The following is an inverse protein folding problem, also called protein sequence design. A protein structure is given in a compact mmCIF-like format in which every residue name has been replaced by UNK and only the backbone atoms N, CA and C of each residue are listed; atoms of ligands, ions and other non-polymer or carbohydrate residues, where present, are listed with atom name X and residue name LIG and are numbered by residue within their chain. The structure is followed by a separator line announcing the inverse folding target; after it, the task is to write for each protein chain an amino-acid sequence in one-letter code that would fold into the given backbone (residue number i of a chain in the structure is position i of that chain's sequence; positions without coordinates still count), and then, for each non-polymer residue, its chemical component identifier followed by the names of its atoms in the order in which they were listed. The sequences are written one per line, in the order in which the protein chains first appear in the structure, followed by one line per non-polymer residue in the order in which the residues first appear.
data_IF_558910838714
#
_entry.id   IF_558910838714
#
_cell.length_a   1.000
_cell.length_b   1.000
_cell.length_c   1.000
_cell.angle_alpha   90.00
_cell.angle_beta   90.00
_cell.angle_gamma   90.00
#
_symmetry.space_group_name_H-M   'P 1'
#
loop_
_entity.id
_entity.type
_entity.pdbx_description
1 polymer ?
#
# COMPACT_ATOMS: atom_id res chain seq x y z
N UNK A 1 15.22 25.65 20.33
CA UNK A 1 14.44 24.07 20.20
C UNK A 1 14.18 22.89 21.87
N UNK A 2 13.41 22.93 22.28
CA UNK A 2 13.93 21.65 23.45
C UNK A 2 14.93 20.51 22.98
N UNK A 3 15.69 20.61 23.40
CA UNK A 3 16.75 19.16 23.15
C UNK A 3 16.09 18.03 23.33
N UNK A 4 15.41 17.87 23.94
CA UNK A 4 14.61 16.39 24.45
C UNK A 4 13.96 15.91 23.23
N UNK A 5 13.91 14.47 23.07
CA UNK A 5 13.79 14.00 22.01
C UNK A 5 11.93 13.36 21.83
N UNK A 6 11.32 13.73 20.90
CA UNK A 6 9.93 13.42 20.57
C UNK A 6 9.52 12.30 20.85
N UNK A 7 8.45 12.27 21.38
CA UNK A 7 7.45 11.03 21.31
C UNK A 7 7.17 10.27 19.84
N UNK A 8 6.95 9.09 19.60
CA UNK A 8 6.63 8.43 18.30
C UNK A 8 5.27 9.32 17.78
N UNK A 9 4.19 9.51 18.49
CA UNK A 9 3.14 9.85 18.34
C UNK A 9 3.41 11.70 17.82
N UNK A 10 3.94 12.32 18.79
CA UNK A 10 4.30 13.43 18.76
C UNK A 10 5.05 14.41 17.41
N UNK A 11 5.92 13.28 17.32
CA UNK A 11 7.19 13.53 16.12
C UNK A 11 6.09 13.21 14.68
N UNK A 12 5.50 12.05 14.73
CA UNK A 12 4.14 11.71 13.41
C UNK A 12 3.30 12.96 12.99
N UNK A 13 2.45 13.42 14.41
CA UNK A 13 1.86 14.10 14.14
C UNK A 13 1.96 15.49 13.62
N UNK A 14 3.59 16.02 14.37
CA UNK A 14 4.01 17.35 13.54
C UNK A 14 4.48 17.26 12.34
N UNK A 15 5.48 16.11 11.62
CA UNK A 15 5.66 16.09 10.39
C UNK A 15 4.42 15.85 9.58
N UNK A 16 3.08 14.85 9.75
CA UNK A 16 1.94 14.82 8.79
C UNK A 16 1.19 16.03 9.03
N UNK A 17 1.35 17.28 9.96
CA UNK A 17 1.16 18.43 9.67
C UNK A 17 1.78 19.47 9.19
N UNK A 18 2.89 18.84 8.82
CA UNK A 18 3.80 20.00 8.05
C UNK A 18 3.94 19.50 6.31
N UNK A 19 3.38 18.45 6.18
CA UNK A 19 3.45 17.94 4.15
C UNK A 19 2.21 18.79 3.57
N UNK A 20 2.85 19.29 2.85
CA UNK A 20 1.82 19.87 2.02
C UNK A 20 1.31 19.30 0.61
N UNK A 21 0.42 19.37 0.20
CA UNK A 21 -0.20 18.27 -0.93
C UNK A 21 0.36 19.20 -1.72
N UNK A 22 0.67 17.54 -2.88
CA UNK A 22 0.66 18.71 -4.34
C UNK A 22 -0.04 18.84 -4.94
N UNK A 23 -0.63 19.39 -5.95
CA UNK A 23 -1.42 20.67 -6.66
C UNK A 23 -1.13 20.83 -7.83
N UNK A 24 -0.55 19.39 -8.43
CA UNK A 24 -0.15 19.33 -9.65
C UNK A 24 -0.98 17.62 -9.98
N UNK A 25 -1.56 17.39 -11.41
CA UNK A 25 -2.19 16.89 -11.52
C UNK A 25 -2.32 16.18 -13.13
N UNK A 26 -2.35 14.54 -13.43
CA UNK A 26 -2.21 14.76 -14.83
C UNK A 26 -2.81 13.50 -15.21
N UNK A 27 -3.37 13.37 -16.28
CA UNK A 27 -4.25 12.11 -17.39
C UNK A 27 -2.92 10.85 -17.40
N UNK A 28 -3.75 9.47 -16.55
CA UNK A 28 -2.84 8.86 -16.73
C UNK A 28 -3.74 7.49 -17.04
N UNK A 29 -3.27 6.88 -18.06
CA UNK A 29 -3.51 5.14 -18.81
C UNK A 29 -3.89 4.71 -17.77
N UNK A 30 -5.14 3.80 -17.24
CA UNK A 30 -5.35 3.05 -16.03
C UNK A 30 -4.44 1.73 -16.11
N UNK A 31 -4.22 1.45 -17.30
CA UNK A 31 -2.98 -0.14 -17.73
C UNK A 31 -1.54 0.66 -16.83
N UNK A 32 -1.11 1.98 -16.52
CA UNK A 32 -0.14 2.05 -15.84
C UNK A 32 0.08 2.94 -14.71
N UNK A 33 -1.10 2.93 -13.79
CA UNK A 33 -1.77 3.78 -12.96
C UNK A 33 -1.47 3.11 -11.53
N UNK A 34 -1.10 1.90 -11.79
CA UNK A 34 -0.61 1.00 -10.55
C UNK A 34 0.73 2.14 -9.52
N UNK A 35 -0.20 2.05 -8.20
CA UNK A 35 0.44 3.24 -6.80
C UNK A 35 0.05 4.37 -7.19
N UNK A 36 -0.43 4.97 -8.41
CA UNK A 36 -1.11 6.06 -8.64
C UNK A 36 -1.45 6.73 -7.51
N UNK A 37 -2.19 8.29 -6.61
CA UNK A 37 -2.80 8.85 -6.11
C UNK A 37 -4.12 8.94 -7.14
N UNK A 38 -5.58 8.91 -6.74
CA UNK A 38 -6.66 9.57 -7.58
C UNK A 38 -6.77 11.03 -6.87
N UNK A 39 -6.48 11.67 -8.05
CA UNK A 39 -7.06 13.14 -7.99
C UNK A 39 -8.45 13.54 -7.90
N UNK A 40 -8.80 12.90 -8.79
CA UNK A 40 -10.21 13.75 -8.23
C UNK A 40 -11.43 11.88 -8.05
N UNK A 41 -12.96 11.96 -7.86
CA UNK A 41 -13.12 10.49 -7.22
C UNK A 41 -13.54 10.09 -9.34
N UNK A 42 -13.41 8.96 -9.07
CA UNK A 42 -14.07 8.33 -10.07
C UNK A 42 -15.45 8.16 -9.93
N UNK A 43 -16.20 8.46 -11.24
CA UNK A 43 -17.59 8.46 -10.99
C UNK A 43 -18.27 7.31 -12.31
N UNK A 44 -18.86 6.29 -12.14
CA UNK A 44 -19.03 5.14 -13.30
C UNK A 44 -20.18 6.12 -13.80
N UNK A 45 -19.98 5.75 -15.21
CA UNK A 45 -21.11 5.94 -16.07
C UNK A 45 -22.35 4.93 -16.87
N UNK A 46 -21.45 3.92 -16.31
CA UNK A 46 -22.47 2.74 -16.76
C UNK A 46 -23.13 1.81 -15.05
N UNK A 47 -24.26 1.10 -15.40
CA UNK A 47 -24.60 -0.30 -14.39
C UNK A 47 -23.55 -1.35 -14.09
N UNK A 48 -23.48 -2.14 -13.45
CA UNK A 48 -22.39 -3.22 -13.80
C UNK A 48 -23.05 -4.32 -12.34
N UNK A 49 -23.67 -5.18 -12.87
CA UNK A 49 -23.96 -5.80 -14.43
C UNK A 49 -25.18 -5.15 -15.41
N UNK A 50 -25.09 -4.60 -16.38
CA UNK A 50 -25.83 -3.62 -17.13
C UNK A 50 -27.18 -4.31 -17.36
N UNK A 51 -27.32 -5.58 -17.10
CA UNK A 51 -28.55 -6.20 -17.25
C UNK A 51 -28.78 -7.68 -16.33
N UNK A 52 -30.04 -7.64 -16.13
CA UNK A 52 -30.12 -8.69 -15.21
C UNK A 52 -29.38 -10.13 -15.57
N UNK A 53 -28.70 -10.51 -14.93
CA UNK A 53 -27.97 -12.15 -15.67
C UNK A 53 -28.15 -13.09 -15.19
N UNK A 54 -28.03 -14.39 -15.78
CA UNK A 54 -27.49 -15.85 -15.07
C UNK A 54 -26.24 -15.65 -14.07
N UNK A 55 -26.47 -16.11 -13.29
CA UNK A 55 -25.18 -16.32 -12.01
C UNK A 55 -24.88 -17.69 -11.80
N UNK A 56 -25.42 -18.98 -12.73
CA UNK A 56 -25.65 -20.11 -12.95
C UNK A 56 -25.70 -21.04 -14.76
N UNK A 57 -24.78 -21.52 -14.70
CA UNK A 57 -25.33 -22.11 -16.23
C UNK A 57 -26.68 -23.61 -15.73
N UNK A 58 -27.67 -23.01 -16.86
CA UNK A 58 -28.56 -23.61 -16.59
C UNK A 58 -29.90 -22.94 -17.68
N UNK A 59 -30.99 -23.18 -16.87
CA UNK A 59 -32.40 -23.20 -17.63
C UNK A 59 -33.01 -22.20 -17.23
N UNK A 60 -32.88 -20.58 -18.08
CA UNK A 60 -34.66 -19.96 -17.73
C UNK A 60 -35.22 -19.80 -17.68
N UNK A 61 -36.78 -20.06 -17.15
CA UNK A 61 -37.95 -19.85 -17.20
C UNK A 61 -39.24 -18.51 -16.55
N UNK A 62 -39.76 -18.94 -16.68
CA UNK A 62 -40.90 -18.00 -15.95
C UNK A 62 -41.58 -19.40 -14.84
N UNK A 63 -41.62 -18.88 -13.96
CA UNK A 63 -42.08 -19.59 -12.82
C UNK A 63 -43.73 -20.48 -12.44
N UNK A 64 -44.35 -19.16 -12.87
CA UNK A 64 -45.64 -19.57 -13.65
C UNK A 64 -46.08 -21.15 -14.55
N UNK A 65 -44.78 -21.29 -15.32
CA UNK A 65 -44.99 -22.31 -16.12
C UNK A 65 -44.48 -23.82 -15.87
N UNK A 66 -43.50 -23.69 -14.62
CA UNK A 66 -43.11 -24.79 -13.63
C UNK A 66 -44.45 -25.51 -12.87
N UNK A 67 -44.05 -26.75 -13.62
CA UNK A 67 -45.09 -28.14 -12.56
C UNK A 67 -43.31 -28.95 -12.06
N UNK A 68 -43.39 -30.16 -11.45
CA UNK A 68 -42.26 -31.08 -11.53
C UNK A 68 -42.81 -32.13 -12.25
N UNK A 69 -43.73 -31.97 -13.09
CA UNK A 69 -43.77 -33.10 -13.97
C UNK A 69 -43.55 -32.53 -15.33
N UNK A 70 -43.70 -30.92 -15.68
CA UNK A 70 -43.64 -30.64 -16.92
C UNK A 70 -42.35 -30.34 -17.52
N UNK A 71 -42.65 -30.99 -18.94
CA UNK A 71 -41.26 -31.04 -19.79
C UNK A 71 -41.12 -30.04 -20.80
N UNK A 72 -40.72 -29.03 -20.12
CA UNK A 72 -40.70 -27.73 -21.29
C UNK A 72 -39.64 -27.63 -22.42
N UNK A 73 -40.23 -26.95 -23.91
CA UNK A 73 -39.45 -27.28 -24.91
C UNK A 73 -38.40 -25.86 -24.64
N UNK A 74 -37.03 -26.27 -25.11
CA UNK A 74 -35.98 -25.35 -25.19
C UNK A 74 -35.88 -24.67 -25.97
N UNK A 75 -36.61 -23.27 -26.08
CA UNK A 75 -37.04 -22.61 -27.10
C UNK A 75 -35.91 -21.83 -27.79
N UNK A 76 -34.70 -21.90 -27.11
CA UNK A 76 -33.32 -20.92 -27.54
C UNK A 76 -32.34 -21.09 -26.26
N UNK A 77 -31.17 -20.98 -26.89
CA UNK A 77 -30.09 -21.17 -26.40
C UNK A 77 -28.87 -19.75 -26.01
N UNK A 78 -28.96 -19.31 -25.27
CA UNK A 78 -28.32 -17.62 -24.62
C UNK A 78 -27.10 -17.98 -23.91
N UNK A 79 -26.12 -18.02 -24.70
CA UNK A 79 -24.49 -18.04 -24.13
C UNK A 79 -24.19 -16.25 -23.65
N UNK A 80 -23.53 -16.03 -22.65
CA UNK A 80 -22.51 -14.78 -22.26
C UNK A 80 -22.50 -13.80 -23.36
N UNK A 81 -22.96 -12.56 -23.34
CA UNK A 81 -22.39 -11.98 -24.53
C UNK A 81 -23.41 -11.82 -25.53
N UNK A 82 -24.75 -12.79 -25.72
CA UNK A 82 -25.55 -12.33 -26.57
C UNK A 82 -26.75 -12.17 -25.84
N UNK A 83 -27.22 -11.92 -26.76
CA UNK A 83 -29.22 -11.16 -26.05
C UNK A 83 -30.18 -12.24 -26.61
N UNK A 84 -30.84 -13.29 -25.30
CA UNK A 84 -32.12 -13.88 -26.13
C UNK A 84 -33.57 -13.29 -26.71
N UNK A 85 -33.99 -14.42 -27.10
CA UNK A 85 -35.35 -12.74 -27.36
C UNK A 85 -36.46 -13.56 -26.36
N UNK A 86 -37.78 -12.83 -26.15
CA UNK A 86 -38.30 -12.91 -25.18
C UNK A 86 -39.17 -14.16 -25.20
N UNK A 87 -38.81 -14.73 -23.42
CA UNK A 87 -39.42 -15.77 -23.94
C UNK A 87 -40.58 -16.19 -23.51
N UNK A 88 -41.15 -17.59 -24.65
CA UNK A 88 -42.40 -18.29 -25.09
C UNK A 88 -42.94 -18.87 -24.12
N UNK A 89 -44.24 -18.36 -23.48
CA UNK A 89 -45.04 -19.47 -22.47
C UNK A 89 -44.84 -20.48 -22.84
N UNK A 90 -44.60 -21.52 -21.38
CA UNK A 90 -44.83 -22.97 -21.14
C UNK A 90 -43.38 -23.25 -22.10
N UNK A 91 -42.25 -22.76 -22.00
CA UNK A 91 -40.82 -23.13 -22.93
C UNK A 91 -39.33 -22.42 -21.77
N UNK A 92 -38.58 -23.31 -21.74
CA UNK A 92 -37.02 -22.46 -21.19
C UNK A 92 -36.17 -22.19 -22.24
N UNK A 93 -35.48 -21.56 -21.83
CA UNK A 93 -34.49 -21.18 -22.30
C UNK A 93 -33.10 -21.62 -21.80
N UNK A 94 -31.68 -22.35 -22.49
CA UNK A 94 -30.55 -22.65 -21.94
C UNK A 94 -30.01 -21.39 -22.08
N UNK A 95 -29.42 -21.03 -20.42
CA UNK A 95 -28.62 -20.23 -20.55
C UNK A 95 -27.49 -20.48 -19.55
N UNK A 96 -26.36 -19.91 -19.54
CA UNK A 96 -25.23 -19.46 -19.49
C UNK A 96 -24.31 -19.06 -18.71
N UNK A 97 -23.68 -18.69 -17.07
CA UNK A 97 -23.36 -17.27 -16.41
C UNK A 97 -23.23 -16.52 -17.38
N UNK A 98 -23.28 -15.42 -16.63
CA UNK A 98 -23.12 -14.22 -17.07
C UNK A 98 -24.05 -14.02 -18.91
N UNK A 99 -24.64 -14.50 -18.97
CA UNK A 99 -25.40 -14.17 -20.40
C UNK A 99 -26.67 -13.30 -19.81
N UNK A 100 -27.42 -12.64 -20.34
CA UNK A 100 -28.61 -11.49 -19.91
C UNK A 100 -30.02 -12.40 -19.79
N UNK A 101 -30.81 -12.10 -19.17
CA UNK A 101 -31.96 -12.93 -18.75
C UNK A 101 -32.82 -12.33 -20.19
N UNK A 102 -33.54 -14.14 -20.60
CA UNK A 102 -34.27 -13.46 -21.58
C UNK A 102 -35.43 -12.51 -21.01
N UNK A 103 -36.19 -11.46 -21.68
CA UNK A 103 -37.34 -10.38 -21.26
C UNK A 103 -38.88 -11.74 -21.15
N UNK A 104 -39.20 -12.15 -20.23
CA UNK A 104 -40.46 -12.89 -19.84
C UNK A 104 -40.05 -14.02 -18.62
N UNK A 105 -38.73 -13.91 -18.60
CA UNK A 105 -38.10 -15.09 -17.66
C UNK A 105 -38.09 -14.22 -16.00
N UNK A 106 -38.17 -14.85 -15.19
CA UNK A 106 -38.00 -14.65 -13.56
C UNK A 106 -37.70 -15.23 -12.97
N UNK A 107 -36.83 -16.82 -12.90
CA UNK A 107 -35.85 -17.47 -12.81
C UNK A 107 -35.02 -18.02 -13.34
N UNK A 108 -33.66 -19.06 -12.67
CA UNK A 108 -32.68 -19.79 -13.46
C UNK A 108 -32.67 -20.81 -12.36
N UNK A 109 -32.60 -21.88 -13.20
CA UNK A 109 -32.30 -23.02 -12.19
C UNK A 109 -31.27 -23.64 -13.03
N UNK A 110 -30.08 -24.38 -12.06
CA UNK A 110 -28.66 -24.96 -12.14
C UNK A 110 -28.92 -26.27 -13.35
N UNK A 111 -28.45 -26.11 -14.51
CA UNK A 111 -28.33 -27.87 -14.90
C UNK A 111 -28.20 -29.10 -14.23
N UNK A 112 -27.43 -28.90 -12.71
CA UNK A 112 -27.75 -29.83 -12.09
C UNK A 112 -28.99 -30.45 -11.32
N UNK A 113 -29.67 -29.42 -11.07
CA UNK A 113 -31.14 -29.42 -10.61
C UNK A 113 -32.12 -30.27 -11.70
N UNK A 114 -31.57 -29.86 -13.10
CA UNK A 114 -32.62 -30.24 -14.54
C UNK A 114 -32.17 -31.30 -15.10
N UNK A 115 -33.32 -32.24 -16.06
CA UNK A 115 -33.10 -33.54 -16.62
C UNK A 115 -33.21 -32.88 -18.01
N UNK A 116 -32.98 -33.37 -18.85
CA UNK A 116 -32.89 -33.16 -20.50
C UNK A 116 -33.36 -34.64 -21.56
N UNK A 117 -34.06 -34.40 -21.57
CA UNK A 117 -34.45 -35.10 -22.88
C UNK A 117 -34.70 -34.82 -24.72
N UNK A 118 -34.80 -34.75 -25.43
CA UNK A 118 -35.29 -34.50 -26.73
C UNK A 118 -35.49 -33.30 -26.97
N UNK A 119 -34.57 -32.21 -26.94
CA UNK A 119 -34.60 -30.74 -26.75
C UNK A 119 -36.11 -30.42 -26.15
N UNK A 120 -36.00 -30.70 -24.72
CA UNK A 120 -37.11 -30.44 -23.46
C UNK A 120 -36.03 -30.60 -22.37
N UNK A 121 -36.51 -30.07 -21.10
CA UNK A 121 -35.78 -30.11 -19.88
C UNK A 121 -37.22 -30.03 -18.86
N UNK A 122 -36.96 -30.94 -17.53
CA UNK A 122 -37.48 -31.19 -16.60
C UNK A 122 -37.00 -30.32 -15.47
N UNK A 123 -37.62 -29.76 -14.85
CA UNK A 123 -36.90 -29.06 -13.54
C UNK A 123 -37.68 -30.04 -12.44
N UNK A 124 -36.19 -30.79 -11.78
CA UNK A 124 -37.02 -31.75 -10.91
C UNK A 124 -36.86 -31.02 -9.07
N UNK A 125 -36.28 -29.50 -8.75
CA UNK A 125 -36.28 -29.10 -8.31
C UNK A 125 -37.30 -28.10 -7.68
N UNK A 126 -37.70 -27.58 -7.01
CA UNK A 126 -39.18 -26.34 -7.13
C UNK A 126 -38.14 -24.87 -7.06
N UNK A 127 -38.07 -24.04 -8.13
CA UNK A 127 -37.64 -23.08 -8.82
C UNK A 127 -38.13 -21.98 -7.80
N UNK A 128 -37.23 -20.88 -7.12
CA UNK A 128 -37.82 -19.44 -6.36
C UNK A 128 -37.79 -18.59 -7.20
N UNK A 129 -38.24 -17.46 -7.07
CA UNK A 129 -38.68 -16.13 -7.73
C UNK A 129 -37.37 -15.44 -7.52
N UNK A 130 -36.75 -15.12 -8.89
CA UNK A 130 -35.29 -14.49 -8.98
C UNK A 130 -33.83 -15.71 -8.35
N UNK A 131 -34.24 -16.59 -8.44
CA UNK A 131 -33.49 -18.00 -8.33
C UNK A 131 -32.17 -17.98 -9.13
N UNK A 132 -30.57 -17.71 -8.95
CA UNK A 132 -29.84 -17.49 -9.87
C UNK A 132 -30.09 -16.29 -10.53
N UNK A 133 -30.19 -15.65 -10.34
CA UNK A 133 -30.11 -14.18 -11.07
C UNK A 133 -29.67 -13.05 -10.27
N UNK A 134 -28.75 -12.73 -10.97
CA UNK A 134 -27.66 -11.44 -10.62
C UNK A 134 -28.87 -10.03 -11.24
N UNK A 135 -28.42 -9.22 -10.23
CA UNK A 135 -29.40 -7.75 -10.92
C UNK A 135 -28.66 -6.83 -11.61
N UNK A 136 -29.16 -6.41 -12.40
CA UNK A 136 -28.49 -4.88 -13.15
C UNK A 136 -28.50 -4.04 -12.12
N UNK A 137 -27.26 -3.46 -11.68
CA UNK A 137 -26.58 -2.76 -10.32
C UNK A 137 -26.53 -3.69 -9.51
N UNK A 138 -26.43 -4.54 -9.43
CA UNK A 138 -25.59 -5.47 -7.84
C UNK A 138 -24.85 -4.60 -7.24
N UNK A 139 -24.17 -4.25 -8.36
CA UNK A 139 -22.09 -4.38 -7.79
C UNK A 139 -21.90 -2.37 -7.83
N UNK A 140 -22.55 -1.44 -8.90
CA UNK A 140 -22.15 -0.25 -9.48
C UNK A 140 -23.48 0.05 -10.03
N UNK A 141 -24.04 1.06 -9.87
CA UNK A 141 -25.13 1.97 -10.54
C UNK A 141 -24.22 3.08 -11.02
N UNK A 142 -24.84 3.42 -11.92
CA UNK A 142 -24.27 4.55 -13.20
C UNK A 142 -24.77 6.10 -12.18
N UNK A 143 -23.76 6.88 -12.29
CA UNK A 143 -23.12 8.25 -11.35
C UNK A 143 -22.74 7.76 -10.13
N UNK A 144 -22.63 6.41 -9.56
CA UNK A 144 -22.12 6.23 -8.31
C UNK A 144 -20.53 6.31 -8.45
N UNK A 145 -20.04 7.43 -6.91
CA UNK A 145 -18.51 7.33 -6.79
C UNK A 145 -18.05 6.29 -6.48
N UNK A 146 -17.17 5.21 -7.76
CA UNK A 146 -16.61 3.47 -7.24
C UNK A 146 -15.34 3.80 -6.55
N UNK A 147 -14.05 4.83 -7.01
CA UNK A 147 -13.19 5.12 -6.10
C UNK A 147 -13.23 6.85 -5.92
N UNK A 148 -12.93 6.94 -4.58
CA UNK A 148 -12.88 8.49 -4.25
C UNK A 148 -11.21 8.94 -4.39
N UNK A 149 -11.03 10.03 -4.66
CA UNK A 149 -9.75 11.02 -4.57
C UNK A 149 -9.20 10.45 -3.23
N UNK A 150 -8.21 10.54 -3.76
CA UNK A 150 -6.59 10.13 -2.26
C UNK A 150 -7.08 8.75 -2.64
N UNK A 151 -7.32 7.64 -3.16
CA UNK A 151 -7.40 6.60 -3.30
C UNK A 151 -6.43 5.91 -3.80
N UNK A 152 -5.26 4.76 -3.23
CA UNK A 152 -4.43 4.59 -3.92
C UNK A 152 -4.47 3.19 -4.33
N UNK A 153 -4.28 3.57 -5.98
CA UNK A 153 -4.44 2.53 -6.72
C UNK A 153 -4.00 0.79 -6.73
N UNK A 154 -4.60 0.43 -6.26
CA UNK A 154 -3.87 -1.54 -6.34
C UNK A 154 -4.67 -1.77 -7.51
N UNK A 155 -4.39 -3.18 -7.28
CA UNK A 155 -5.02 -3.98 -8.29
C UNK A 155 -6.47 -4.35 -8.16
N UNK A 156 -6.91 -4.40 -7.34
CA UNK A 156 -8.47 -4.04 -7.00
C UNK A 156 -8.87 -2.85 -7.27
N UNK A 157 -8.42 -1.45 -7.12
CA UNK A 157 -9.07 -0.35 -7.63
C UNK A 157 -9.10 -0.22 -9.30
N UNK A 158 -7.40 -0.93 -9.90
CA UNK A 158 -8.01 -0.78 -11.30
C UNK A 158 -8.66 -1.78 -11.66
N UNK A 159 -8.85 -2.92 -11.41
CA UNK A 159 -10.14 -3.71 -11.68
C UNK A 159 -11.47 -2.91 -11.39
N UNK A 160 -11.85 -2.21 -10.64
CA UNK A 160 -13.16 -1.38 -10.43
C UNK A 160 -13.48 -0.29 -11.61
N UNK A 161 -11.79 -0.11 -11.36
CA UNK A 161 -11.90 1.28 -12.81
C UNK A 161 -11.89 1.05 -14.19
N UNK A 162 -11.26 -0.61 -14.48
CA UNK A 162 -11.46 -1.72 -15.55
C UNK A 162 -13.38 -1.82 -15.80
N UNK A 163 -14.23 -2.24 -15.06
CA UNK A 163 -15.34 -2.97 -14.92
C UNK A 163 -15.77 -1.92 -15.22
N UNK A 164 -15.83 -0.31 -14.99
CA UNK A 164 -17.09 0.92 -15.34
C UNK A 164 -15.95 1.29 -16.58
N UNK A 165 -15.19 0.77 -17.29
CA UNK A 165 -14.74 1.21 -18.56
C UNK A 165 -13.70 2.36 -18.61
N UNK A 166 -13.24 2.66 -17.69
CA UNK A 166 -12.50 3.59 -17.31
C UNK A 166 -10.93 3.02 -17.97
N UNK A 167 -10.60 3.77 -19.04
CA UNK A 167 -9.35 4.01 -20.40
C UNK A 167 -8.21 4.46 -19.55
N UNK A 168 -8.60 5.94 -18.87
CA UNK A 168 -7.78 6.98 -18.32
C UNK A 168 -8.78 7.34 -16.91
N UNK A 169 -7.35 7.70 -15.82
CA UNK A 169 -7.52 8.05 -14.41
C UNK A 169 -6.63 9.57 -14.68
N UNK A 170 -7.30 10.71 -13.50
CA UNK A 170 -6.83 11.45 -13.60
C UNK A 170 -6.36 11.60 -12.29
N UNK A 171 -4.98 11.50 -12.26
CA UNK A 171 -4.25 11.17 -11.33
C UNK A 171 -3.54 12.56 -10.57
N UNK A 172 -2.72 12.25 -9.47
CA UNK A 172 -1.76 13.52 -9.04
C UNK A 172 -0.19 12.94 -9.39
N UNK A 173 0.45 13.89 -10.30
CA UNK A 173 1.50 14.01 -10.76
C UNK A 173 2.51 12.78 -9.73
N UNK A 174 3.36 12.32 -10.32
CA UNK A 174 4.42 11.65 -9.00
C UNK A 174 5.38 12.59 -8.50
N UNK A 175 5.26 12.09 -7.17
CA UNK A 175 6.36 13.04 -6.10
C UNK A 175 7.75 12.83 -6.69
N UNK A 176 8.93 14.27 -6.61
CA UNK A 176 9.96 13.81 -6.74
C UNK A 176 10.80 14.01 -5.84
N UNK A 177 11.54 12.52 -5.45
CA UNK A 177 12.51 12.32 -4.15
C UNK A 177 13.88 12.17 -4.63
N UNK A 178 14.70 13.53 -4.49
CA UNK A 178 16.38 13.54 -4.72
C UNK A 178 16.67 12.62 -3.47
N UNK A 179 17.43 11.81 -3.64
CA UNK A 179 18.12 11.06 -2.70
C UNK A 179 19.95 11.55 -2.64
N UNK A 180 20.71 11.42 -1.83
CA UNK A 180 22.24 11.49 -1.19
C UNK A 180 22.39 10.87 -0.27
N UNK A 181 23.69 10.67 -0.71
CA UNK A 181 24.44 9.85 0.85
C UNK A 181 25.71 10.37 1.23
N UNK A 182 25.90 10.57 2.49
CA UNK A 182 26.90 10.97 2.74
C UNK A 182 27.54 9.81 3.80
N UNK A 183 29.14 10.09 3.93
CA UNK A 183 29.89 9.19 4.53
C UNK A 183 31.21 9.01 3.88
N UNK A 184 32.31 9.37 4.39
CA UNK A 184 33.63 9.06 3.71
C UNK A 184 33.93 7.45 3.68
N UNK A 185 33.22 6.42 4.09
CA UNK A 185 33.70 5.15 4.52
C UNK A 185 32.75 4.28 3.38
N UNK A 186 31.57 5.12 2.68
CA UNK A 186 30.93 4.29 1.59
C UNK A 186 31.73 3.99 0.31
N UNK A 187 31.64 2.92 -0.25
CA UNK A 187 31.97 2.61 -1.37
C UNK A 187 30.29 2.27 -2.42
N UNK A 188 30.32 2.56 -3.79
CA UNK A 188 29.79 2.06 -4.50
C UNK A 188 29.83 0.51 -4.31
N UNK A 189 28.76 -0.44 -4.68
CA UNK A 189 28.58 -1.96 -4.57
C UNK A 189 29.50 -2.36 -6.48
N UNK A 190 30.14 -3.27 -5.73
CA UNK A 190 30.83 -3.25 -7.61
C UNK A 190 31.95 -2.92 -7.65
N UNK A 191 32.35 -2.26 -6.86
CA UNK A 191 33.78 -1.24 -6.69
C UNK A 191 34.86 -2.49 -5.72
N UNK A 192 36.39 -1.87 -5.48
CA UNK A 192 37.01 -2.68 -5.14
C UNK A 192 36.32 -1.96 -3.40
N UNK A 193 36.58 -2.89 -2.61
CA UNK A 193 35.90 -2.30 -1.42
C UNK A 193 37.99 -2.36 -0.22
N UNK A 194 38.36 -0.98 -0.12
CA UNK A 194 39.58 -0.57 0.91
C UNK A 194 39.36 -1.18 2.29
N UNK A 195 40.66 -0.95 2.96
CA UNK A 195 40.52 -1.38 4.16
C UNK A 195 39.61 0.08 4.48
N UNK A 196 38.66 -0.60 5.82
CA UNK A 196 37.94 0.59 6.61
C UNK A 196 36.74 1.51 5.97
N UNK A 197 36.35 1.03 4.66
CA UNK A 197 35.36 0.78 3.92
C UNK A 197 34.45 0.05 3.90
N UNK A 198 33.40 0.47 3.93
CA UNK A 198 31.73 -0.32 3.75
C UNK A 198 30.89 -0.11 2.77
N UNK A 199 30.46 -1.39 2.19
CA UNK A 199 29.49 -1.14 0.87
C UNK A 199 27.70 -0.14 1.31
N UNK A 200 27.83 0.91 0.42
CA UNK A 200 26.59 1.91 0.05
C UNK A 200 25.42 0.73 0.65
N UNK A 201 25.27 0.49 1.43
CA UNK A 201 23.57 -0.62 1.47
C UNK A 201 22.69 0.81 1.67
N UNK A 202 22.25 1.58 2.15
CA UNK A 202 21.27 2.39 2.41
C UNK A 202 20.85 2.86 1.06
N UNK A 203 21.59 3.21 0.12
CA UNK A 203 21.26 3.59 -1.14
C UNK A 203 20.57 2.38 -2.09
N UNK A 204 20.73 1.15 -1.93
CA UNK A 204 19.77 0.32 -2.50
C UNK A 204 18.40 0.10 -1.89
N UNK A 205 18.58 -0.39 -0.55
CA UNK A 205 17.75 -0.29 0.78
C UNK A 205 16.36 0.62 0.45
N UNK A 206 17.03 2.13 0.01
CA UNK A 206 16.05 3.30 0.20
C UNK A 206 15.69 3.64 -1.05
N UNK A 207 16.08 3.37 -2.23
CA UNK A 207 15.71 2.98 -3.75
C UNK A 207 15.03 2.52 -3.92
N UNK A 208 15.17 1.30 -3.62
CA UNK A 208 14.14 0.66 -3.68
C UNK A 208 12.99 0.39 -3.21
N UNK A 209 13.11 1.01 -2.04
CA UNK A 209 11.58 1.61 -0.97
C UNK A 209 10.99 2.85 -1.61
N UNK A 210 11.63 3.84 -2.44
CA UNK A 210 10.94 4.80 -2.59
C UNK A 210 10.57 4.40 -4.44
N UNK A 211 10.99 3.28 -4.79
CA UNK A 211 10.28 3.08 -6.08
C UNK A 211 9.27 2.15 -5.83
N UNK A 212 9.27 1.49 -5.02
CA UNK A 212 7.67 0.66 -4.55
C UNK A 212 6.43 1.74 -4.15
N UNK A 213 7.01 3.20 -3.52
CA UNK A 213 6.29 3.95 -3.41
C UNK A 213 5.70 4.48 -4.65
N UNK A 214 5.73 4.19 -5.78
CA UNK A 214 5.91 4.91 -6.92
C UNK A 214 6.14 6.31 -7.67
N UNK A 215 7.30 6.99 -6.41
CA UNK A 215 7.83 8.55 -6.60
C UNK A 215 8.39 8.80 -8.08
N UNK A 216 9.33 9.36 -8.22
CA UNK A 216 10.46 9.55 -9.18
C UNK A 216 11.62 9.58 -8.57
N UNK A 217 12.24 8.97 -8.74
CA UNK A 217 13.88 9.11 -7.51
C UNK A 217 14.65 9.79 -8.31
N UNK A 218 15.38 10.82 -7.95
CA UNK A 218 16.76 11.79 -8.36
C UNK A 218 17.85 11.13 -7.84
N UNK A 219 18.67 10.35 -7.94
CA UNK A 219 19.70 10.15 -7.24
C UNK A 219 21.14 10.46 -7.62
N UNK A 220 21.52 11.45 -6.50
CA UNK A 220 22.75 12.29 -6.24
C UNK A 220 23.54 11.38 -5.66
N UNK A 221 23.59 9.91 -5.75
CA UNK A 221 24.92 9.29 -5.39
C UNK A 221 25.64 9.81 -3.67
N UNK A 222 26.81 9.68 -3.73
CA UNK A 222 27.52 9.57 -2.76
C UNK A 222 27.95 11.33 -2.77
N UNK A 223 28.01 11.77 -1.84
CA UNK A 223 28.49 13.34 -1.09
C UNK A 223 29.34 13.35 -0.27
N UNK A 224 30.71 13.84 -0.84
CA UNK A 224 32.02 13.64 0.35
C UNK A 224 31.61 14.58 1.67
N UNK A 225 31.44 13.90 3.20
CA UNK A 225 31.93 14.27 3.71
C UNK A 225 32.21 16.00 4.01
N UNK A 226 32.04 17.01 3.47
CA UNK A 226 32.71 18.52 3.52
C UNK A 226 30.91 19.08 3.14
N UNK A 227 31.13 20.32 4.26
CA UNK A 227 29.79 21.24 4.13
C UNK A 227 29.56 21.81 2.85
N UNK A 228 30.68 22.36 2.19
CA UNK A 228 30.27 22.90 1.27
C UNK A 228 29.73 21.90 -0.35
N UNK A 229 30.48 20.72 -0.24
CA UNK A 229 29.56 19.40 -0.85
C UNK A 229 28.07 19.29 -0.53
N UNK A 230 28.40 19.43 0.66
CA UNK A 230 26.35 18.92 1.17
C UNK A 230 25.97 20.19 1.04
N UNK A 231 25.93 21.54 0.98
CA UNK A 231 25.54 22.89 0.19
C UNK A 231 25.28 22.65 -0.58
N UNK A 232 26.01 22.34 -1.95
CA UNK A 232 25.83 22.05 -3.37
C UNK A 232 25.03 20.78 -3.89
N UNK A 233 25.10 20.22 -2.72
CA UNK A 233 24.68 19.06 -3.42
C UNK A 233 22.50 19.14 -2.79
N UNK A 234 22.36 20.15 -1.38
CA UNK A 234 21.60 19.94 -1.06
C UNK A 234 20.80 20.84 -2.18
N UNK A 235 21.55 22.31 -2.64
CA UNK A 235 20.89 23.31 -3.54
C UNK A 235 20.46 22.48 -5.34
N UNK A 236 21.19 21.66 -5.54
CA UNK A 236 20.62 20.84 -6.80
C UNK A 236 19.79 19.95 -6.58
N UNK A 237 19.33 19.74 -5.67
CA UNK A 237 18.47 18.40 -4.93
C UNK A 237 17.34 19.60 -4.64
N UNK A 238 17.17 20.46 -3.72
CA UNK A 238 16.08 21.16 -3.38
C UNK A 238 15.65 21.66 -5.06
N UNK A 239 16.61 22.30 -5.83
CA UNK A 239 16.25 22.63 -7.09
C UNK A 239 15.63 22.08 -8.22
N UNK A 240 15.90 20.51 -7.91
CA UNK A 240 14.94 19.38 -8.60
C UNK A 240 14.02 18.57 -8.11
N UNK A 241 13.59 18.74 -6.91
CA UNK A 241 12.64 17.60 -5.89
C UNK A 241 11.92 18.23 -5.21
N UNK A 242 10.88 18.06 -5.03
CA UNK A 242 9.65 18.10 -3.61
C UNK A 242 10.10 17.81 -2.26
N UNK A 243 10.65 16.66 -2.51
CA UNK A 243 11.39 16.38 -1.11
C UNK A 243 12.89 15.81 -1.48
N UNK A 244 13.58 16.08 -0.60
CA UNK A 244 15.28 15.87 0.00
C UNK A 244 15.44 14.93 0.48
N UNK A 245 16.37 13.57 0.14
CA UNK A 245 16.00 12.70 1.35
C UNK A 245 17.60 12.11 1.76
N UNK A 246 18.24 12.42 2.37
CA UNK A 246 19.77 11.49 3.13
C UNK A 246 19.80 10.98 3.94
N UNK A 247 20.60 9.93 4.21
CA UNK A 247 21.08 8.80 4.90
C UNK A 247 22.83 9.06 5.25
N UNK A 248 22.77 9.59 6.31
CA UNK A 248 24.30 9.46 7.15
C UNK A 248 24.27 11.19 7.17
N UNK A 249 24.91 11.53 8.27
CA UNK A 249 25.49 13.09 8.65
C UNK A 249 24.44 13.96 9.40
N UNK A 250 23.42 13.03 9.98
CA UNK A 250 22.63 13.60 10.65
C UNK A 250 22.28 13.78 12.09
N UNK A 251 23.84 13.09 13.14
CA UNK A 251 24.04 12.81 14.18
C UNK A 251 24.47 13.86 15.12
N UNK A 252 25.27 13.68 15.67
CA UNK A 252 25.87 14.73 16.68
C UNK A 252 27.50 14.91 16.67
N UNK A 253 27.59 14.28 15.33
CA UNK A 253 29.47 13.63 15.12
C UNK A 253 29.73 14.94 14.81
N UNK A 254 31.44 15.38 14.82
CA UNK A 254 32.32 16.47 14.34
C UNK A 254 31.66 16.81 12.75
N UNK A 255 31.88 15.02 12.32
CA UNK A 255 31.60 15.17 10.72
C UNK A 255 30.35 15.23 10.32
N UNK A 256 29.45 15.82 11.18
CA UNK A 256 27.77 15.72 10.68
C UNK A 256 27.57 17.43 10.07
N UNK A 257 28.06 17.25 8.64
CA UNK A 257 27.89 18.65 8.22
C UNK A 257 26.28 19.32 7.56
N UNK A 258 25.56 17.47 7.54
CA UNK A 258 24.13 18.10 6.42
C UNK A 258 23.09 18.55 7.81
N UNK A 259 23.38 18.97 8.85
CA UNK A 259 22.61 19.73 9.71
C UNK A 259 23.50 21.33 9.54
N UNK A 260 24.21 21.55 9.53
CA UNK A 260 24.53 22.76 9.10
C UNK A 260 24.12 23.34 7.89
N UNK A 261 24.45 22.14 7.00
CA UNK A 261 24.29 22.68 5.79
C UNK A 261 22.24 23.05 5.18
N UNK A 262 21.69 22.48 6.12
CA UNK A 262 19.96 22.58 6.29
C UNK A 262 19.89 23.94 6.56
N UNK A 263 20.84 24.14 8.16
CA UNK A 263 20.67 25.71 8.67
C UNK A 263 20.83 26.78 7.55
N UNK A 264 22.34 26.90 6.47
CA UNK A 264 22.73 27.64 5.94
C UNK A 264 21.58 27.99 4.84
N UNK A 265 20.57 26.71 3.98
CA UNK A 265 19.99 26.63 3.13
C UNK A 265 18.61 27.09 3.59
N UNK A 266 18.23 26.54 4.38
CA UNK A 266 16.70 26.86 5.02
C UNK A 266 16.09 26.64 6.30
N UNK A 267 15.37 25.79 6.79
CA UNK A 267 15.23 25.34 8.37
C UNK A 267 15.03 24.41 8.67
N UNK A 268 15.36 23.89 10.02
CA UNK A 268 15.33 22.46 10.69
C UNK A 268 13.73 23.17 12.13
N UNK A 269 12.53 21.82 11.73
CA UNK A 269 11.80 21.78 12.58
C UNK A 269 11.58 20.76 13.74
N UNK A 270 12.28 19.74 13.44
CA UNK A 270 12.71 18.45 14.10
C UNK A 270 13.52 18.02 13.97
N UNK A 271 14.39 17.53 15.25
CA UNK A 271 16.07 16.19 15.07
C UNK A 271 16.13 15.49 15.53
N UNK A 272 15.19 14.72 16.72
CA UNK A 272 15.33 13.65 17.64
C UNK A 272 13.96 13.10 17.83
N UNK A 273 13.47 11.98 17.65
CA UNK A 273 12.50 10.93 17.95
C UNK A 273 12.96 10.26 19.02
N UNK A 274 12.08 10.03 20.05
CA UNK A 274 12.48 8.87 21.00
C UNK A 274 12.01 6.97 21.02
N UNK A 275 12.84 6.72 19.70
CA UNK A 275 12.91 5.33 19.22
C UNK A 275 13.84 4.75 19.35
N UNK A 276 14.21 3.54 19.23
CA UNK A 276 15.38 2.50 19.17
C UNK A 276 14.76 1.29 18.51
N UNK A 277 15.48 1.15 17.02
CA UNK A 277 16.42 1.81 16.34
C UNK A 277 15.60 3.06 15.60
N UNK A 278 17.01 3.91 15.45
CA UNK A 278 16.37 5.39 14.78
C UNK A 278 15.87 7.16 15.20
N UNK A 279 17.04 6.82 16.64
CA UNK A 279 16.94 8.11 17.40
C UNK A 279 16.97 9.43 16.28
N UNK A 280 18.12 9.38 15.23
CA UNK A 280 17.88 11.01 14.61
C UNK A 280 17.56 10.46 13.57
N UNK A 281 16.51 11.62 13.66
CA UNK A 281 15.37 12.03 12.27
C UNK A 281 15.41 13.44 12.29
N UNK A 282 15.91 14.48 11.25
CA UNK A 282 16.27 15.50 10.85
C UNK A 282 14.85 16.03 9.90
N UNK A 283 14.10 17.01 10.48
CA UNK A 283 13.05 17.18 9.41
C UNK A 283 13.56 18.84 9.27
N UNK A 284 13.25 19.75 7.94
CA UNK A 284 13.03 20.92 7.88
C UNK A 284 13.15 20.96 6.33
N UNK A 285 13.32 22.50 5.69
CA UNK A 285 13.15 22.79 4.52
C UNK A 285 14.34 23.40 3.78
N UNK A 286 14.61 23.19 2.48
CA UNK A 286 15.44 23.81 1.65
C UNK A 286 14.95 24.31 0.72
N UNK A 287 14.70 25.74 0.24
CA UNK A 287 14.20 25.92 -0.41
C UNK A 287 12.59 25.76 -0.29
N UNK A 288 11.92 25.30 -1.56
CA UNK A 288 10.44 24.94 -1.33
C UNK A 288 10.81 23.19 -1.36
N UNK A 289 11.78 22.67 -1.07
CA UNK A 289 11.74 21.36 -1.07
C UNK A 289 11.43 20.77 0.62
N UNK A 290 10.93 19.93 0.95
CA UNK A 290 11.46 19.25 2.46
C UNK A 290 12.41 18.60 2.44
N UNK A 291 12.91 18.76 3.61
CA UNK A 291 14.00 17.89 3.78
C UNK A 291 14.20 16.59 4.98
N UNK A 292 14.57 15.57 4.65
CA UNK A 292 14.16 14.64 5.82
C UNK A 292 15.79 13.78 5.36
N UNK A 293 16.37 13.93 6.69
CA UNK A 293 17.76 13.46 7.06
C UNK A 293 17.64 11.96 8.13
N UNK A 294 17.94 11.06 7.79
CA UNK A 294 17.71 9.95 7.89
C UNK A 294 19.30 9.44 8.67
N UNK A 295 19.22 8.22 9.61
CA UNK A 295 20.38 7.96 10.30
C UNK A 295 21.00 7.13 9.40
N UNK A 296 22.72 6.59 9.48
CA UNK A 296 23.55 5.59 8.67
C UNK A 296 23.11 4.65 9.11
N UNK A 297 22.94 4.26 9.88
CA UNK A 297 22.70 2.64 10.48
C UNK A 297 21.41 2.05 9.84
N UNK A 298 22.22 1.20 8.77
CA UNK A 298 21.01 0.37 7.89
C UNK A 298 19.00 0.08 8.77
N UNK A 299 19.51 -0.45 9.32
CA UNK A 299 18.14 -0.77 10.04
C UNK A 299 17.38 0.20 10.31
N UNK A 300 17.62 1.42 11.57
CA UNK A 300 17.89 2.74 11.18
C UNK A 300 16.93 3.50 10.70
N UNK A 301 17.56 3.29 9.47
CA UNK A 301 17.29 3.86 8.48
C UNK A 301 15.75 3.37 7.40
N UNK A 302 15.86 2.12 8.29
CA UNK A 302 14.51 1.42 7.35
C UNK A 302 13.41 1.50 8.21
N UNK A 303 13.73 1.59 9.46
CA UNK A 303 12.73 1.84 10.48
C UNK A 303 12.60 3.01 10.45
N UNK A 304 13.20 3.91 10.09
CA UNK A 304 12.64 5.44 9.85
C UNK A 304 11.67 5.67 8.70
N UNK A 305 12.23 5.16 7.48
CA UNK A 305 11.50 5.29 6.67
C UNK A 305 10.00 4.54 6.68
N UNK A 306 9.97 3.69 7.01
CA UNK A 306 8.55 3.07 7.21
C UNK A 306 7.56 3.82 8.22
N UNK A 307 8.02 4.40 9.14
CA UNK A 307 7.55 5.17 10.28
C UNK A 307 7.35 6.24 10.08
N UNK A 308 8.03 6.81 9.37
CA UNK A 308 7.78 8.71 9.37
C UNK A 308 8.11 9.58 7.57
N UNK A 309 8.97 8.45 6.74
CA UNK A 309 9.17 8.99 5.34
C UNK A 309 8.16 8.55 4.37
N UNK A 310 7.78 7.43 4.26
CA UNK A 310 6.94 7.07 3.67
C UNK A 310 5.34 7.08 4.16
N UNK A 311 4.92 7.19 5.14
CA UNK A 311 3.73 8.14 5.58
C UNK A 311 3.77 9.43 5.12
N UNK A 312 4.53 10.02 5.29
CA UNK A 312 4.81 11.41 5.27
C UNK A 312 5.02 11.71 3.50
N UNK A 313 5.53 11.12 2.19
CA UNK A 313 5.59 10.99 1.21
C UNK A 313 3.84 10.54 0.44
N UNK A 314 3.12 9.38 1.57
CA UNK A 314 2.11 9.17 0.81
C UNK A 314 0.86 10.39 0.72
N UNK A 315 1.48 11.16 2.16
CA UNK A 315 0.55 12.18 2.50
C UNK A 315 0.71 14.03 1.48
N UNK A 316 1.89 13.19 1.28
CA UNK A 316 2.14 14.30 0.27
C UNK A 316 1.59 14.32 -1.26
N UNK A 317 1.40 13.28 -1.52
CA UNK A 317 0.79 12.70 -2.68
C UNK A 317 -0.76 12.74 -2.35
N UNK A 318 -1.53 13.15 -1.27
CA UNK A 318 -2.83 13.28 -1.34
C UNK A 318 -3.66 11.91 -0.73
N UNK A 319 -2.81 10.85 -0.60
CA UNK A 319 -3.00 9.41 -0.18
C UNK A 319 -3.85 9.15 1.05
N UNK A 320 -5.07 8.95 1.13
CA UNK A 320 -5.66 8.40 2.53
C UNK A 320 -5.38 8.24 2.96
N UNK A 321 -5.17 8.11 4.51
CA UNK A 321 -3.96 8.20 5.93
C UNK A 321 -4.41 6.85 6.46
N UNK A 322 -4.34 5.44 6.07
CA UNK A 322 -4.01 4.28 6.68
C UNK A 322 -3.30 3.90 8.18
N UNK A 323 -4.14 3.35 9.12
CA UNK A 323 -3.12 3.36 10.26
C UNK A 323 -2.61 2.36 9.85
N UNK A 324 -1.81 1.92 10.16
CA UNK A 324 -0.37 0.58 10.21
C UNK A 324 -1.16 -0.60 10.50
N UNK A 325 -1.55 -1.72 9.55
CA UNK A 325 -2.19 -2.79 10.27
C UNK A 325 -1.26 -3.82 11.51
N UNK A 326 -1.69 -3.71 12.16
CA UNK A 326 -1.03 -4.29 13.75
C UNK A 326 -1.97 -5.61 14.29
N UNK A 327 -1.25 -6.73 14.42
CA UNK A 327 -2.18 -7.88 14.71
C UNK A 327 -1.18 -8.23 16.61
N UNK A 328 -1.83 -8.56 17.67
CA UNK A 328 -1.67 -8.87 18.42
C UNK A 328 -1.23 -10.44 18.76
N UNK A 329 -0.26 -10.90 18.91
CA UNK A 329 0.45 -12.21 19.28
C UNK A 329 1.42 -12.88 20.51
N UNK A 330 1.55 -13.95 20.79
CA UNK A 330 2.28 -14.80 21.83
C UNK A 330 3.59 -13.82 21.77
N UNK A 331 4.48 -13.50 22.22
CA UNK A 331 6.11 -13.78 22.32
C UNK A 331 6.45 -14.99 22.59
N UNK A 332 7.41 -15.33 21.90
CA UNK A 332 8.43 -16.76 21.85
C UNK A 332 9.94 -16.53 22.13
N UNK A 333 10.03 -15.17 23.53
CA UNK A 333 11.21 -14.55 24.16
C UNK A 333 10.93 -14.11 24.95
N UNK A 334 11.63 -13.73 26.01
CA UNK A 334 11.77 -12.51 27.09
C UNK A 334 12.49 -11.05 26.54
N UNK A 335 11.93 -10.03 26.67
CA UNK A 335 13.02 -8.67 27.09
C UNK A 335 12.77 -8.15 28.06
N UNK A 336 14.24 -7.66 28.41
CA UNK A 336 14.00 -7.37 30.02
C UNK A 336 13.78 -6.07 29.92
N UNK A 337 12.90 -4.70 28.99
CA UNK A 337 12.72 -3.51 29.00
C UNK A 337 14.16 -2.37 28.89
N UNK A 338 14.61 -1.84 28.15
CA UNK A 338 15.65 -1.38 27.87
C UNK A 338 16.32 -1.27 29.16
N UNK A 339 17.48 -0.80 29.62
CA UNK A 339 18.43 -1.04 30.83
C UNK A 339 18.30 0.58 30.64
N UNK A 340 18.69 1.54 31.84
CA UNK A 340 18.78 2.67 32.65
C UNK A 340 18.87 3.92 31.55
N UNK A 341 19.57 3.68 30.00
CA UNK A 341 19.78 4.41 29.28
C UNK A 341 18.46 4.24 28.34
N UNK A 342 17.41 3.25 28.10
CA UNK A 342 17.00 2.58 26.74
C UNK A 342 15.37 2.55 27.25
N UNK A 343 15.40 3.12 28.55
CA UNK A 343 13.80 2.69 29.15
C UNK A 343 12.76 4.58 29.03
N UNK A 344 12.95 4.95 27.62
CA UNK A 344 12.76 6.39 27.81
C UNK A 344 12.29 6.25 26.20
N UNK A 345 12.71 5.31 25.79
CA UNK A 345 12.53 5.03 24.03
C UNK A 345 11.67 3.67 23.48
N UNK A 346 10.60 3.83 22.65
CA UNK A 346 9.51 2.77 22.13
C UNK A 346 11.02 1.91 20.93
N UNK A 347 10.76 0.78 21.08
CA UNK A 347 11.72 -0.42 20.61
C UNK A 347 10.82 -1.05 19.78
N UNK A 348 11.72 -1.21 18.38
CA UNK A 348 11.28 -1.80 16.80
C UNK A 348 11.96 -3.10 16.90
N UNK A 349 11.75 -3.94 17.34
CA UNK A 349 12.57 -5.59 17.44
C UNK A 349 12.38 -6.02 15.97
N UNK A 350 13.38 -6.24 15.45
CA UNK A 350 12.83 -7.65 14.08
C UNK A 350 12.86 -8.79 14.66
N UNK A 351 11.68 -8.90 14.19
CA UNK A 351 10.96 -10.64 14.53
C UNK A 351 10.02 -11.24 13.26
N UNK A 352 10.13 -12.90 13.33
CA UNK A 352 9.17 -13.14 12.55
C UNK A 352 7.96 -13.60 13.02
N UNK A 353 7.39 -14.36 12.56
CA UNK A 353 5.99 -15.39 13.35
C UNK A 353 6.07 -17.12 12.68
N UNK A 354 6.48 -17.59 13.67
CA UNK A 354 6.63 -18.75 13.76
C UNK A 354 5.41 -19.77 14.55
N UNK A 355 4.78 -20.37 14.16
CA UNK A 355 3.52 -21.21 15.19
C UNK A 355 2.86 -20.04 15.75
N UNK A 356 2.21 -19.30 14.79
CA UNK A 356 2.03 -18.26 15.06
C UNK A 356 1.75 -17.13 16.54
N UNK A 357 3.66 -17.47 16.66
CA UNK A 357 4.04 -16.28 18.23
C UNK A 357 5.26 -15.63 17.32
N UNK A 358 5.64 -14.99 18.04
CA UNK A 358 7.01 -13.41 17.35
C UNK A 358 8.22 -13.92 17.89
N UNK A 359 9.01 -14.84 16.86
CA UNK A 359 10.02 -15.35 17.26
C UNK A 359 11.24 -13.94 17.10
N UNK A 360 12.16 -13.05 18.16
CA UNK A 360 12.77 -12.17 17.42
C UNK A 360 14.20 -13.13 16.95
N UNK A 361 15.07 -11.84 15.84
CA UNK A 361 16.24 -12.08 15.60
C UNK A 361 17.32 -11.93 16.41
N UNK A 362 18.09 -12.55 16.92
CA UNK A 362 19.54 -12.88 18.35
C UNK A 362 20.00 -11.21 18.13
N UNK A 363 20.25 -10.87 17.40
CA UNK A 363 21.06 -9.60 17.40
C UNK A 363 20.29 -8.49 16.82
N UNK A 364 19.82 -7.86 17.62
CA UNK A 364 18.81 -6.47 17.52
C UNK A 364 19.75 -5.31 17.22
N UNK A 365 20.92 -5.40 16.92
CA UNK A 365 21.84 -4.02 16.88
C UNK A 365 21.26 -3.31 15.42
N UNK A 366 21.22 -1.76 15.38
CA UNK A 366 21.49 -1.16 13.75
C UNK A 366 21.71 -1.34 12.76
N UNK A 367 22.68 -2.38 13.07
CA UNK A 367 23.81 -2.51 11.87
C UNK A 367 23.96 -3.60 11.43
N UNK A 368 22.88 -4.47 11.91
CA UNK A 368 22.69 -5.75 11.47
C UNK A 368 21.54 -5.82 10.39
N UNK A 369 22.07 -5.82 9.11
CA UNK A 369 20.86 -5.49 8.35
C UNK A 369 20.36 -7.02 7.50
N UNK A 370 21.28 -8.22 7.98
CA UNK A 370 20.41 -9.22 7.55
C UNK A 370 19.24 -9.14 8.89
N UNK A 371 19.05 -9.20 9.69
CA UNK A 371 17.81 -8.82 10.57
C UNK A 371 16.91 -8.76 9.75
N UNK A 372 16.59 -7.51 9.17
CA UNK A 372 15.48 -7.15 8.12
C UNK A 372 15.04 -8.27 7.00
N UNK A 373 15.98 -8.54 6.43
CA UNK A 373 15.72 -9.61 5.63
C UNK A 373 15.13 -11.01 5.76
N UNK A 374 15.27 -11.54 7.15
CA UNK A 374 15.32 -12.51 7.91
C UNK A 374 13.70 -12.10 8.14
N UNK A 375 13.25 -10.99 8.69
CA UNK A 375 12.56 -10.62 9.77
C UNK A 375 10.78 -10.53 8.48
N UNK A 376 9.92 -10.86 9.21
CA UNK A 376 8.28 -10.72 8.67
C UNK A 376 7.71 -9.52 9.12
N UNK A 377 8.23 -9.23 10.42
CA UNK A 377 7.71 -8.09 10.83
C UNK A 377 8.70 -7.21 12.03
N UNK A 378 7.84 -6.47 12.77
CA UNK A 378 8.85 -5.66 13.85
C UNK A 378 7.82 -6.08 14.88
N UNK A 379 8.38 -6.13 16.01
CA UNK A 379 7.42 -5.95 17.28
C UNK A 379 7.25 -4.82 17.78
N UNK A 380 6.64 -3.99 18.25
CA UNK A 380 6.66 -2.79 18.64
C UNK A 380 6.13 -2.58 20.41
N UNK A 381 7.38 -2.45 21.03
CA UNK A 381 7.58 -2.26 22.41
C UNK A 381 7.50 -0.70 23.03
N UNK A 382 6.42 -0.78 23.65
CA UNK A 382 6.45 0.55 24.72
C UNK A 382 7.83 0.85 25.68
N UNK A 383 8.04 2.53 25.50
CA UNK A 383 8.80 2.41 26.79
C UNK A 383 8.72 2.05 27.76
N UNK A 384 10.00 1.14 28.55
CA UNK A 384 10.00 0.70 29.21
C UNK A 384 9.45 -0.35 29.70
N UNK A 385 8.86 -1.05 28.73
CA UNK A 385 7.95 -2.42 28.82
C UNK A 385 8.48 -3.60 29.22
N UNK A 386 8.86 -4.55 30.07
CA UNK A 386 9.47 -5.72 30.28
C UNK A 386 8.18 -6.72 29.12
N UNK A 387 8.93 -7.95 28.76
CA UNK A 387 8.23 -9.16 27.89
C UNK A 387 9.11 -10.23 28.29
N UNK A 388 7.53 -10.85 28.76
CA UNK A 388 8.06 -12.50 29.13
C UNK A 388 7.84 -13.65 28.21
N UNK A 389 7.98 -14.80 27.58
CA UNK A 389 7.50 -15.82 26.75
C UNK A 389 6.02 -16.29 27.19
N UNK A 390 5.42 -15.75 26.02
CA UNK A 390 4.03 -16.05 26.59
C UNK A 390 3.02 -14.66 26.47
N UNK A 391 3.18 -13.44 26.23
CA UNK A 391 2.80 -12.36 27.18
C UNK A 391 2.11 -11.77 25.42
N UNK A 392 1.30 -11.49 25.55
CA UNK A 392 0.67 -10.48 24.20
C UNK A 392 1.58 -9.21 23.85
N UNK A 393 2.04 -9.47 22.63
CA UNK A 393 3.04 -8.72 21.72
C UNK A 393 2.26 -7.61 20.97
N UNK A 394 2.13 -6.68 20.16
CA UNK A 394 2.00 -5.72 19.53
C UNK A 394 2.96 -5.96 18.37
N UNK A 395 2.52 -6.71 17.16
CA UNK A 395 3.68 -7.05 15.95
C UNK A 395 2.62 -6.57 14.49
N UNK A 396 3.80 -5.52 14.21
CA UNK A 396 3.76 -4.33 12.74
C UNK A 396 4.66 -5.54 11.34
N UNK A 397 3.48 -6.18 10.68
CA UNK A 397 4.32 -6.64 9.68
C UNK A 397 4.99 -6.17 8.66
N UNK A 398 5.82 -6.32 8.12
CA UNK A 398 6.47 -5.74 6.96
C UNK A 398 5.56 -5.35 5.82
N UNK A 399 4.56 -5.98 5.35
CA UNK A 399 4.04 -6.06 4.32
C UNK A 399 2.97 -4.98 4.65
N UNK A 400 2.22 -4.63 5.70
CA UNK A 400 1.89 -3.41 6.29
C UNK A 400 2.37 -2.21 6.48
N UNK A 401 3.39 -2.27 6.47
CA UNK A 401 5.02 -0.95 6.64
C UNK A 401 5.37 -0.48 5.09
N UNK A 402 5.11 -1.28 4.69
CA UNK A 402 5.23 -1.23 3.13
C UNK A 402 4.12 -0.88 1.78
N UNK A 403 3.20 -1.62 2.10
CA UNK A 403 1.61 -1.21 1.93
C UNK A 403 1.27 0.32 2.01
#
# INVERSE_FOLDING_TARGET
MSDAPLSLDAAQTKLFAAARLLDSFEACAAAKARGRVLATPLVSRVTVPPLDNAAMDGYALRLADWSCEAWLPVSQRIPAGHLGRELVPGTAARIFTGAPLPPGADCVVTQEDCEVDAGRVRIAVAPRPGGHIRRAGEDIRADQVVLDAGTRLGPAQLGVAASVGASELHVVRRLKVAVFFTGDELVTPGQPLPPGRIYNSNRATLSALLEQLGVEVIDLGQVPDRLDATVAALRLAAGAADVVLTSGGVSVGEEDHVKAAVEQLGSIEMWKVAIKPGKPLLYGRVGEADFLGLPGNPVSAFVVFCLFVRPFLLRRMGAHARSVLACTVPAAFDWPGGGRAAGTRREFLRARLEEGRALLYANQSSGVLTSLAWADGLVDVEAGIRIMSGDPVRFLPLSALLD
#
